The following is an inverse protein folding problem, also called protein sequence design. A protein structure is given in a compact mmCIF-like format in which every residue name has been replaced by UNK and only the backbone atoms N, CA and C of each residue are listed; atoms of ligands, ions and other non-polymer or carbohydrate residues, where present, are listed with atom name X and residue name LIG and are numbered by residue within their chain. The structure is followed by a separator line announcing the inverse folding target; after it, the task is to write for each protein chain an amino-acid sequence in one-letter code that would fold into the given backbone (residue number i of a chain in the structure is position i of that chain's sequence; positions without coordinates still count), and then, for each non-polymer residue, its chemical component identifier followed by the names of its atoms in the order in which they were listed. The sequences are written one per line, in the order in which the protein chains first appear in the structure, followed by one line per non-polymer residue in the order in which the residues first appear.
data_IF_097868525296
#
_entry.id   IF_097868525296
#
_cell.length_a   1.000
_cell.length_b   1.000
_cell.length_c   1.000
_cell.angle_alpha   90.00
_cell.angle_beta   90.00
_cell.angle_gamma   90.00
#
_symmetry.space_group_name_H-M   'P 1'
#
loop_
_entity.id
_entity.type
_entity.pdbx_description
1 polymer ?
#
# COMPACT_ATOMS: atom_id res chain seq x y z
N UNK A 1 10.77 -69.33 18.98
CA UNK A 1 10.16 -68.35 19.75
C UNK A 1 10.72 -66.97 19.15
N UNK A 2 10.53 -66.23 19.06
CA UNK A 2 10.78 -64.68 18.92
C UNK A 2 11.70 -64.04 17.92
N UNK A 3 11.17 -63.61 17.06
CA UNK A 3 10.79 -62.66 16.30
C UNK A 3 12.05 -61.11 16.51
N UNK A 4 13.10 -61.48 15.58
CA UNK A 4 13.53 -59.99 15.34
C UNK A 4 13.10 -58.95 14.43
N UNK A 5 13.10 -57.83 15.75
CA UNK A 5 12.24 -56.53 15.02
C UNK A 5 13.38 -55.31 14.62
N UNK A 6 12.92 -55.07 13.60
CA UNK A 6 13.84 -54.26 13.05
C UNK A 6 13.30 -52.43 13.33
N UNK A 7 14.14 -52.14 13.30
CA UNK A 7 13.85 -50.13 14.21
C UNK A 7 13.87 -49.86 12.70
N UNK A 8 12.03 -49.69 12.45
CA UNK A 8 11.48 -48.38 11.53
C UNK A 8 12.22 -47.21 11.62
N UNK A 9 13.60 -46.39 11.37
CA UNK A 9 13.58 -44.83 11.86
C UNK A 9 12.74 -44.35 10.98
N UNK A 10 12.20 -43.18 12.26
CA UNK A 10 10.85 -42.03 11.78
C UNK A 10 11.68 -41.21 11.43
N UNK A 11 11.29 -40.70 10.20
CA UNK A 11 12.05 -40.03 8.73
C UNK A 11 10.99 -39.08 9.27
N UNK A 12 11.65 -37.79 10.60
CA UNK A 12 11.36 -36.85 10.76
C UNK A 12 11.70 -35.59 9.74
N UNK A 13 10.77 -35.69 8.59
CA UNK A 13 11.01 -34.44 7.70
C UNK A 13 11.01 -32.88 8.08
N UNK A 14 12.95 -32.83 8.04
CA UNK A 14 12.91 -31.86 8.02
C UNK A 14 13.53 -31.21 6.55
N UNK A 15 12.28 -30.33 6.45
CA UNK A 15 12.05 -29.86 4.70
C UNK A 15 12.56 -28.62 4.78
N UNK A 16 13.39 -29.07 3.64
CA UNK A 16 14.56 -28.28 3.12
C UNK A 16 14.05 -26.48 2.98
N UNK A 17 15.11 -25.75 3.61
CA UNK A 17 14.76 -24.40 3.39
C UNK A 17 14.10 -23.34 2.36
N UNK A 18 14.72 -23.60 1.28
CA UNK A 18 14.47 -23.63 -0.26
C UNK A 18 13.14 -24.15 -0.84
N UNK A 19 12.38 -24.95 -0.20
CA UNK A 19 11.05 -25.47 -0.02
C UNK A 19 9.90 -24.99 0.45
N UNK A 20 10.46 -24.74 1.66
CA UNK A 20 9.66 -23.68 2.70
C UNK A 20 9.44 -22.30 1.91
N UNK A 21 10.36 -21.53 1.57
CA UNK A 21 10.63 -20.44 1.21
C UNK A 21 9.28 -20.08 0.09
N UNK A 22 9.76 -21.11 -1.27
CA UNK A 22 8.28 -21.51 -2.06
C UNK A 22 7.12 -20.93 -1.95
N UNK A 23 6.89 -21.90 -0.87
CA UNK A 23 5.96 -22.39 -0.22
C UNK A 23 4.95 -21.21 0.01
N UNK A 24 6.17 -20.54 1.16
CA UNK A 24 5.45 -18.77 1.81
C UNK A 24 4.88 -17.97 0.61
N UNK A 25 6.13 -17.67 -0.37
CA UNK A 25 5.86 -17.04 -1.74
C UNK A 25 4.63 -17.30 -2.13
N UNK A 26 4.40 -18.60 -2.27
CA UNK A 26 3.17 -18.75 -3.21
C UNK A 26 1.47 -18.97 -2.37
N UNK A 27 1.88 -19.19 -0.81
CA UNK A 27 0.40 -18.84 -0.08
C UNK A 27 -0.01 -16.97 -0.06
N UNK A 28 1.51 -16.02 0.51
CA UNK A 28 1.28 -14.70 -0.35
C UNK A 28 0.24 -14.19 -1.17
N UNK A 29 1.18 -15.02 -2.67
CA UNK A 29 0.37 -14.53 -3.92
C UNK A 29 -0.93 -14.76 -3.59
N UNK A 30 -1.65 -16.27 -3.84
CA UNK A 30 -2.78 -16.12 -3.82
C UNK A 30 -3.32 -15.85 -2.32
N UNK A 31 -2.92 -15.26 -1.41
CA UNK A 31 -3.90 -14.84 -0.50
C UNK A 31 -3.92 -13.10 -0.89
N UNK A 32 -3.02 -12.69 -1.31
CA UNK A 32 -3.00 -11.35 -2.06
C UNK A 32 -3.90 -10.68 -3.10
N UNK A 33 -4.16 -11.86 -3.95
CA UNK A 33 -5.38 -12.09 -5.34
C UNK A 33 -6.56 -12.42 -4.34
N UNK A 34 -6.85 -13.50 -3.63
CA UNK A 34 -8.12 -13.81 -2.91
C UNK A 34 -8.60 -12.46 -2.15
N UNK A 35 -7.60 -12.01 -1.51
CA UNK A 35 -8.45 -10.77 -0.17
C UNK A 35 -8.01 -9.93 -1.04
N UNK A 36 -7.60 -9.08 -2.14
CA UNK A 36 -8.09 -8.05 -3.03
C UNK A 36 -9.38 -7.96 -3.34
N UNK A 37 -9.90 -9.49 -4.01
CA UNK A 37 -10.87 -9.65 -4.88
C UNK A 37 -12.80 -9.73 -3.63
N UNK A 38 -12.19 -11.00 -2.48
CA UNK A 38 -13.44 -10.77 -1.42
C UNK A 38 -12.87 -10.36 -0.59
N UNK A 39 -12.40 -9.55 -0.39
CA UNK A 39 -11.73 -9.17 0.85
C UNK A 39 -11.31 -10.27 2.21
N UNK A 40 -11.06 -9.78 3.29
CA UNK A 40 -10.87 -10.43 4.91
C UNK A 40 -11.58 -11.52 5.21
N UNK A 41 -12.95 -10.91 5.32
CA UNK A 41 -14.02 -12.35 5.51
C UNK A 41 -14.95 -13.03 4.25
N UNK A 42 -14.39 -12.40 3.66
CA UNK A 42 -15.12 -12.99 2.34
C UNK A 42 -13.61 -14.73 1.43
N UNK A 43 -12.96 -14.39 2.17
CA UNK A 43 -11.86 -15.34 2.08
C UNK A 43 -11.69 -16.46 2.88
N UNK A 44 -11.60 -17.75 2.40
CA UNK A 44 -11.27 -18.94 3.23
C UNK A 44 -9.79 -19.12 3.22
N UNK A 45 -9.58 -19.93 4.16
CA UNK A 45 -8.19 -20.22 4.16
C UNK A 45 -8.33 -21.62 2.96
N UNK A 46 -8.54 -22.13 3.06
CA UNK A 46 -9.10 -23.54 2.10
C UNK A 46 -9.07 -23.05 0.13
N UNK A 47 -9.67 -22.27 0.30
CA UNK A 47 -9.12 -21.27 -1.41
C UNK A 47 -7.97 -20.78 -1.71
N UNK A 48 -7.61 -19.95 -0.53
CA UNK A 48 -5.83 -19.94 -0.52
C UNK A 48 -5.05 -21.34 -1.00
N UNK A 49 -5.42 -22.13 0.61
CA UNK A 49 -4.08 -22.76 0.03
C UNK A 49 -4.42 -23.93 -1.19
N UNK A 50 -5.53 -23.91 -1.71
CA UNK A 50 -6.03 -24.49 -3.11
C UNK A 50 -5.69 -23.89 -3.89
N UNK A 51 -5.31 -22.86 -4.31
CA UNK A 51 -4.80 -21.34 -5.38
C UNK A 51 -3.32 -21.90 -5.51
N UNK A 52 -2.63 -21.60 -4.27
CA UNK A 52 -1.34 -21.72 -3.77
C UNK A 52 -1.01 -23.49 -4.02
N UNK A 53 -1.67 -24.10 -4.43
CA UNK A 53 -1.33 -25.63 -4.64
C UNK A 53 -0.81 -26.61 -3.30
N UNK A 54 -0.60 -25.95 -1.99
CA UNK A 54 0.09 -26.52 -0.26
C UNK A 54 -1.64 -26.66 0.26
N UNK A 55 -0.53 -27.64 1.22
CA UNK A 55 -1.57 -27.84 2.40
C UNK A 55 -2.07 -26.64 3.16
N UNK A 56 -3.32 -26.73 4.15
CA UNK A 56 -3.69 -26.03 5.00
C UNK A 56 -2.48 -25.86 6.30
N UNK A 57 -2.00 -27.24 6.31
CA UNK A 57 -0.96 -26.88 7.57
C UNK A 57 -0.01 -25.58 7.43
N UNK A 58 0.32 -25.19 6.06
CA UNK A 58 1.27 -24.65 5.49
C UNK A 58 1.34 -22.95 5.90
N UNK A 59 -0.43 -22.66 5.96
CA UNK A 59 -0.71 -21.30 6.76
C UNK A 59 -0.44 -21.49 7.92
N UNK A 60 -0.74 -22.24 8.69
CA UNK A 60 -0.35 -21.73 10.37
C UNK A 60 1.13 -21.97 10.45
N UNK A 61 2.05 -22.61 10.02
CA UNK A 61 3.45 -22.95 10.37
C UNK A 61 4.05 -21.93 9.33
N UNK A 62 3.50 -21.01 8.36
CA UNK A 62 4.38 -19.76 8.01
C UNK A 62 3.61 -18.38 8.40
N UNK A 63 2.53 -18.37 8.87
CA UNK A 63 1.67 -17.01 9.27
C UNK A 63 1.12 -17.12 10.46
N UNK A 64 1.01 -18.53 11.24
CA UNK A 64 0.25 -18.62 11.95
C UNK A 64 -1.64 -18.49 12.15
N UNK A 65 -1.95 -17.79 11.65
CA UNK A 65 -3.61 -17.78 11.43
C UNK A 65 -3.84 -16.82 9.84
N UNK A 66 -5.07 -17.20 9.67
CA UNK A 66 -5.52 -16.09 8.27
C UNK A 66 -5.36 -14.49 8.59
N UNK A 67 -4.98 -14.23 9.81
CA UNK A 67 -5.27 -12.71 10.08
C UNK A 67 -4.16 -12.27 10.03
N UNK A 68 -2.72 -13.37 10.72
CA UNK A 68 -1.46 -13.47 9.85
C UNK A 68 -1.08 -13.28 8.39
N UNK A 69 -1.59 -14.31 8.08
CA UNK A 69 -1.10 -14.04 6.37
C UNK A 69 -2.11 -12.52 5.39
N UNK A 70 -3.19 -12.52 6.19
CA UNK A 70 -3.63 -10.96 5.68
C UNK A 70 -3.03 -10.24 6.09
N UNK A 71 -2.13 -10.03 7.48
CA UNK A 71 -1.32 -8.98 7.74
C UNK A 71 -0.04 -8.80 7.19
N UNK A 72 0.34 -10.07 6.57
CA UNK A 72 1.58 -10.07 5.88
C UNK A 72 1.57 -9.43 4.63
N UNK A 73 0.41 -10.26 3.73
CA UNK A 73 -0.16 -9.38 2.46
C UNK A 73 -0.29 -8.11 2.67
N UNK A 74 -0.90 -7.43 3.53
CA UNK A 74 -0.87 -5.98 3.44
C UNK A 74 0.61 -5.25 3.51
N UNK A 75 1.70 -6.13 4.56
CA UNK A 75 3.39 -5.84 4.69
C UNK A 75 3.66 -5.77 3.23
N UNK A 76 3.44 -6.10 2.32
CA UNK A 76 3.80 -7.11 1.27
C UNK A 76 3.37 -5.71 -0.11
N UNK A 77 2.33 -5.48 0.32
CA UNK A 77 1.28 -4.00 -0.80
C UNK A 77 2.24 -2.82 -0.02
N UNK A 78 2.29 -2.63 1.29
CA UNK A 78 2.63 -1.08 2.16
C UNK A 78 3.97 -1.37 2.11
N UNK A 79 4.85 -1.63 2.46
CA UNK A 79 6.64 -1.87 2.73
C UNK A 79 7.18 -1.15 1.45
N UNK A 80 6.33 -1.35 0.27
CA UNK A 80 7.20 -0.37 -1.05
C UNK A 80 6.74 0.74 -1.29
N UNK A 81 5.87 1.25 -0.65
CA UNK A 81 5.08 2.61 -0.63
C UNK A 81 6.13 3.30 0.73
N UNK A 82 6.19 2.90 1.94
CA UNK A 82 6.84 3.32 3.12
C UNK A 82 8.18 3.99 2.50
N UNK A 83 8.65 2.77 1.87
CA UNK A 83 10.40 3.01 1.61
C UNK A 83 10.13 3.78 0.49
N UNK A 84 9.54 4.28 -0.42
CA UNK A 84 9.25 4.81 -1.39
C UNK A 84 9.40 6.37 -0.98
N UNK A 85 8.23 6.67 -0.41
CA UNK A 85 7.58 8.03 1.14
C UNK A 85 9.41 8.41 1.62
N UNK A 86 9.68 7.53 1.99
CA UNK A 86 10.84 7.71 3.06
C UNK A 86 12.06 8.33 2.16
N UNK A 87 12.40 8.23 0.68
CA UNK A 87 13.49 8.66 -0.11
C UNK A 87 13.10 9.83 -0.53
N UNK A 88 11.28 9.85 -0.99
CA UNK A 88 11.01 11.14 -1.40
C UNK A 88 11.24 12.34 -0.38
N UNK A 89 10.79 11.77 1.03
CA UNK A 89 11.32 13.08 2.38
C UNK A 89 12.90 13.75 2.41
N UNK A 90 13.29 12.02 2.20
CA UNK A 90 15.03 12.51 2.47
C UNK A 90 15.71 12.99 1.18
N UNK A 91 15.39 13.47 0.01
CA UNK A 91 16.17 13.60 -1.01
C UNK A 91 16.81 14.99 -1.07
N UNK A 92 18.00 14.49 0.09
CA UNK A 92 19.00 15.35 0.28
C UNK A 92 18.97 16.44 -1.05
N UNK A 93 19.56 18.07 -0.62
CA UNK A 93 19.99 19.02 -1.59
C UNK A 93 18.58 19.59 -2.37
N UNK A 94 17.30 19.07 -2.29
CA UNK A 94 15.73 19.67 -3.06
C UNK A 94 15.22 20.56 -1.81
N UNK A 95 14.42 20.82 -2.20
CA UNK A 95 13.98 22.37 -1.46
C UNK A 95 12.67 21.26 -0.54
N UNK A 96 12.21 21.93 0.33
CA UNK A 96 11.21 21.10 0.65
C UNK A 96 9.95 21.24 0.15
N UNK A 97 9.14 22.44 -0.78
CA UNK A 97 8.71 21.79 -1.55
C UNK A 97 8.51 20.63 -2.69
N UNK A 98 9.91 20.48 -3.28
CA UNK A 98 10.43 20.18 -4.42
C UNK A 98 10.15 18.47 -4.13
N UNK A 99 10.02 18.38 -2.42
CA UNK A 99 10.31 17.19 -1.85
C UNK A 99 8.83 16.13 -1.55
N UNK A 100 8.02 17.67 -1.50
CA UNK A 100 6.51 17.40 -1.14
C UNK A 100 5.67 16.90 -2.59
N UNK A 101 6.09 17.74 -3.53
CA UNK A 101 5.63 17.01 -4.68
C UNK A 101 6.72 15.86 -5.33
N UNK A 102 7.92 15.73 -4.82
CA UNK A 102 8.39 13.74 -5.49
C UNK A 102 7.46 13.25 -4.54
N UNK A 103 6.74 13.38 -3.12
CA UNK A 103 6.19 12.35 -2.05
C UNK A 103 4.72 12.01 -2.95
N UNK A 104 3.97 13.33 -3.65
CA UNK A 104 3.17 12.58 -4.40
C UNK A 104 2.84 11.83 -5.76
N UNK A 105 4.40 12.08 -6.45
CA UNK A 105 4.82 11.19 -7.16
C UNK A 105 5.26 9.72 -7.44
N UNK A 106 5.87 9.93 -5.71
CA UNK A 106 6.05 8.30 -5.28
C UNK A 106 4.65 7.89 -4.90
N UNK A 107 3.88 8.45 -4.38
CA UNK A 107 2.32 7.58 -4.42
C UNK A 107 1.49 7.00 -5.61
N UNK A 108 1.52 8.20 -6.92
CA UNK A 108 1.16 7.73 -8.13
C UNK A 108 1.96 6.43 -8.60
N UNK A 109 3.10 6.73 -8.32
CA UNK A 109 4.51 5.56 -8.96
C UNK A 109 3.97 4.21 -8.33
N UNK A 110 3.54 4.07 -6.55
CA UNK A 110 3.42 2.65 -6.03
C UNK A 110 1.90 2.23 -6.32
N UNK A 111 1.05 3.09 -6.55
CA UNK A 111 -0.61 2.81 -6.77
C UNK A 111 -0.42 1.91 -8.67
N UNK A 112 0.40 2.70 -9.46
CA UNK A 112 0.72 2.37 -10.55
C UNK A 112 0.88 0.54 -10.46
N UNK A 113 2.46 0.36 -9.92
CA UNK A 113 2.61 -0.72 -9.72
C UNK A 113 1.83 -1.88 -8.59
N UNK A 114 0.73 -1.28 -7.86
CA UNK A 114 -0.21 -2.12 -6.82
C UNK A 114 -1.04 -1.73 -6.68
N UNK A 115 -1.78 -2.11 -8.26
CA UNK A 115 -3.40 -1.64 -8.16
C UNK A 115 -4.07 -2.29 -7.70
N UNK A 116 -4.51 -3.26 -6.46
CA UNK A 116 -4.63 -3.87 -5.37
C UNK A 116 -4.78 -2.88 -4.31
N UNK A 117 -4.27 -1.70 -4.00
CA UNK A 117 -3.39 -1.03 -3.16
C UNK A 117 -5.04 -0.52 -2.74
N UNK A 118 -5.68 0.21 -3.34
CA UNK A 118 -6.85 1.28 -3.43
C UNK A 118 -7.92 0.35 -2.49
N UNK A 119 -7.86 -1.14 -3.33
CA UNK A 119 -8.93 -2.16 -2.55
C UNK A 119 -8.77 -2.34 -1.35
N UNK A 120 -7.47 -2.47 -0.95
CA UNK A 120 -7.43 -3.08 0.54
C UNK A 120 -7.35 -1.71 1.17
N UNK A 121 -7.42 -0.46 0.79
CA UNK A 121 -8.06 1.08 1.64
C UNK A 121 -9.28 1.04 1.98
N UNK A 122 -10.11 0.44 0.74
CA UNK A 122 -11.43 0.70 0.61
C UNK A 122 -12.09 -0.36 2.11
N UNK A 123 -11.44 -1.78 1.98
CA UNK A 123 -11.77 -2.56 2.91
C UNK A 123 -11.29 -2.65 4.60
N UNK A 124 -10.08 -1.40 4.87
CA UNK A 124 -9.75 -1.09 6.17
C UNK A 124 -10.97 -0.35 6.26
N UNK A 125 -11.30 1.02 5.40
CA UNK A 125 -12.17 2.04 5.58
C UNK A 125 -13.74 1.61 6.54
N UNK A 126 -14.34 -0.04 5.42
CA UNK A 126 -15.98 -0.11 6.05
C UNK A 126 -15.56 -1.06 6.96
N UNK A 127 -14.41 -1.39 7.31
CA UNK A 127 -14.40 -2.35 8.68
C UNK A 127 -14.95 -1.66 9.86
N UNK A 128 -14.96 -0.62 10.27
CA UNK A 128 -15.31 0.58 11.49
C UNK A 128 -14.73 0.38 12.16
N UNK A 129 -13.10 -0.54 12.45
CA UNK A 129 -12.54 -0.43 13.41
C UNK A 129 -11.06 0.26 13.36
N UNK A 130 -10.24 -0.16 14.54
CA UNK A 130 -8.88 0.09 14.42
C UNK A 130 -8.33 -0.71 12.75
N UNK A 131 -7.12 0.15 12.19
CA UNK A 131 -6.99 -0.50 10.83
C UNK A 131 -5.59 -1.65 11.50
N UNK A 132 -5.11 -2.66 10.32
CA UNK A 132 -4.43 -3.58 10.89
C UNK A 132 -3.38 -2.87 10.75
N UNK A 133 -2.37 -3.76 11.81
CA UNK A 133 -1.22 -3.41 12.29
C UNK A 133 -0.37 -2.74 11.28
N UNK A 134 -0.10 -3.62 10.18
CA UNK A 134 0.77 -3.00 8.43
C UNK A 134 0.22 -1.52 8.08
N UNK A 135 -1.24 -1.43 8.09
CA UNK A 135 -1.89 -0.22 8.19
C UNK A 135 -1.68 0.83 8.70
N UNK A 136 -1.70 1.04 10.00
CA UNK A 136 -1.51 1.36 10.84
C UNK A 136 -0.29 2.35 11.38
N UNK A 137 0.57 1.17 11.23
CA UNK A 137 2.32 1.59 10.78
C UNK A 137 2.65 2.56 9.92
N UNK A 138 2.07 1.92 8.79
CA UNK A 138 2.51 2.81 7.45
C UNK A 138 1.61 4.13 7.32
N UNK A 139 0.84 4.09 8.18
CA UNK A 139 -0.29 5.97 8.19
C UNK A 139 1.09 6.71 9.25
N UNK A 140 1.06 5.97 10.18
CA UNK A 140 2.01 6.71 11.58
C UNK A 140 3.20 7.35 10.36
N UNK A 141 3.91 6.28 9.76
CA UNK A 141 5.86 6.79 9.23
C UNK A 141 5.24 7.69 7.93
N UNK A 142 4.12 7.50 7.11
CA UNK A 142 3.62 8.54 6.08
C UNK A 142 3.61 10.03 6.77
N UNK A 143 2.36 10.03 7.46
CA UNK A 143 2.10 11.01 8.09
C UNK A 143 3.03 11.55 8.80
N UNK A 144 3.68 10.68 9.43
CA UNK A 144 4.83 11.18 10.01
C UNK A 144 6.55 12.14 9.31
N UNK A 145 6.64 11.61 8.10
CA UNK A 145 7.63 11.86 7.81
C UNK A 145 7.18 13.18 6.87
N UNK A 146 5.85 13.48 6.35
CA UNK A 146 5.50 14.33 5.03
C UNK A 146 5.05 15.60 6.00
N UNK A 147 4.85 15.12 7.32
CA UNK A 147 4.28 16.12 8.46
C UNK A 147 6.00 17.03 8.58
N UNK A 148 6.69 16.43 8.51
CA UNK A 148 8.13 17.10 9.14
C UNK A 148 8.39 17.72 7.62
N UNK A 149 8.57 17.60 6.71
CA UNK A 149 8.83 18.35 5.25
C UNK A 149 7.71 19.50 5.55
N UNK A 150 6.73 19.22 5.65
CA UNK A 150 5.74 20.70 5.66
C UNK A 150 6.30 21.81 6.54
N UNK A 151 6.84 20.87 7.85
CA UNK A 151 7.45 22.06 8.52
C UNK A 151 8.36 22.41 8.76
N UNK A 152 9.33 21.73 7.79
CA UNK A 152 10.11 22.57 7.30
C UNK A 152 10.23 23.75 6.54
N UNK A 153 9.32 23.30 5.48
CA UNK A 153 9.41 24.20 4.27
C UNK A 153 8.37 25.73 4.76
N UNK A 154 7.76 25.28 5.95
CA UNK A 154 6.98 26.43 6.77
C UNK A 154 8.31 27.42 7.23
N UNK A 155 9.02 26.75 8.19
CA UNK A 155 10.36 27.28 8.92
C UNK A 155 11.14 28.05 7.27
N UNK A 156 11.45 27.37 6.69
CA UNK A 156 11.79 27.97 5.09
C UNK A 156 10.79 29.23 4.42
N UNK A 157 9.70 29.12 4.89
CA UNK A 157 8.78 30.47 4.33
C UNK A 157 8.82 29.97 3.02
N UNK A 158 9.03 28.50 2.55
CA UNK A 158 8.78 28.02 1.19
C UNK A 158 6.93 27.34 1.15
N UNK A 159 6.69 27.27 2.35
CA UNK A 159 5.06 26.53 2.33
C UNK A 159 4.29 27.50 3.22
N UNK A 160 3.16 27.72 3.10
CA UNK A 160 2.48 28.34 3.82
C UNK A 160 1.99 27.88 4.99
N UNK A 161 1.95 28.91 5.81
CA UNK A 161 1.75 28.81 7.17
C UNK A 161 -0.42 28.05 7.70
N UNK A 162 -0.20 26.88 7.49
CA UNK A 162 -1.46 26.29 7.40
C UNK A 162 -1.13 24.51 8.81
N UNK A 163 -2.06 24.04 9.10
CA UNK A 163 -1.97 22.83 9.63
C UNK A 163 -1.54 21.83 8.91
N UNK A 164 0.14 21.72 9.46
CA UNK A 164 1.01 20.85 8.65
C UNK A 164 0.93 19.42 8.64
N UNK A 165 -0.38 19.01 9.80
CA UNK A 165 -0.75 17.43 9.56
C UNK A 165 -2.25 17.31 8.53
N UNK A 166 -2.90 18.86 8.13
CA UNK A 166 -3.94 18.77 7.16
C UNK A 166 -3.34 19.12 5.83
N UNK A 167 -2.09 19.94 5.77
CA UNK A 167 -1.34 19.70 4.44
C UNK A 167 -0.97 18.05 4.18
N UNK A 168 -0.65 17.70 4.74
CA UNK A 168 0.33 16.25 4.59
C UNK A 168 -1.34 15.13 4.34
N UNK A 169 -2.25 15.30 5.11
CA UNK A 169 -3.39 14.40 4.50
C UNK A 169 -3.72 14.89 3.39
N UNK A 170 -4.13 15.82 2.92
CA UNK A 170 -4.87 16.53 1.94
C UNK A 170 -3.95 16.03 0.48
N UNK A 171 -2.38 15.78 0.83
CA UNK A 171 -1.65 15.76 -0.53
C UNK A 171 -1.51 13.88 -0.31
N UNK A 172 -1.79 13.33 0.49
CA UNK A 172 -1.45 12.05 0.38
C UNK A 172 -2.37 11.35 0.28
N UNK A 173 -3.93 11.97 0.44
CA UNK A 173 -5.39 11.58 0.16
C UNK A 173 -5.81 11.48 -1.15
N UNK A 174 -5.12 12.83 -1.92
CA UNK A 174 -5.33 12.78 -3.58
C UNK A 174 -5.46 11.69 -4.23
N UNK A 175 -4.10 10.95 -4.20
CA UNK A 175 -3.13 9.75 -4.98
C UNK A 175 -4.39 8.40 -4.99
N UNK A 176 -4.76 8.25 -3.43
CA UNK A 176 -5.36 6.91 -2.98
C UNK A 176 -6.72 7.50 -3.92
N UNK A 177 -7.51 8.62 -3.35
CA UNK A 177 -8.83 9.03 -3.71
C UNK A 177 -9.60 8.87 -5.23
N UNK A 178 -8.31 9.33 -6.18
CA UNK A 178 -8.25 9.44 -7.91
C UNK A 178 -8.34 8.21 -7.87
N UNK A 179 -6.80 7.26 -7.87
CA UNK A 179 -7.06 5.59 -7.96
C UNK A 179 -8.65 4.67 -7.80
N UNK A 180 -8.55 5.49 -6.21
CA UNK A 180 -10.26 4.83 -5.62
C UNK A 180 -11.49 4.90 -7.07
N UNK A 181 -11.83 6.31 -7.09
CA UNK A 181 -12.44 7.02 -8.07
C UNK A 181 -12.22 7.09 -9.37
N UNK A 182 -11.19 6.35 -9.93
CA UNK A 182 -10.94 6.49 -11.09
C UNK A 182 -11.64 5.38 -12.21
N UNK A 183 -12.35 4.63 -11.97
CA UNK A 183 -13.27 3.42 -12.23
C UNK A 183 -14.92 4.36 -12.65
N UNK A 184 -15.07 4.36 -11.50
CA UNK A 184 -16.49 5.27 -11.54
C UNK A 184 -16.45 6.20 -11.74
N UNK A 185 -15.67 7.86 -12.20
CA UNK A 185 -15.76 8.74 -12.74
C UNK A 185 -15.10 8.48 -14.22
N UNK A 186 -14.44 7.89 -14.52
CA UNK A 186 -14.48 6.93 -16.56
C UNK A 186 -15.92 7.11 -16.68
N UNK A 187 -16.77 6.67 -16.28
CA UNK A 187 -18.02 5.63 -16.37
C UNK A 187 -18.97 6.72 -16.38
N UNK A 188 -18.39 7.43 -15.48
CA UNK A 188 -19.98 8.94 -15.46
C UNK A 188 -19.26 9.98 -16.96
N UNK A 189 -18.30 10.46 -16.49
CA UNK A 189 -17.76 10.98 -17.84
C UNK A 189 -17.22 10.96 -18.99
N UNK A 190 -17.46 9.37 -19.41
CA UNK A 190 -18.17 8.95 -20.51
C UNK A 190 -19.48 8.97 -21.18
N UNK A 191 -20.08 8.79 -20.35
CA UNK A 191 -21.62 8.61 -20.57
C UNK A 191 -21.82 10.50 -20.64
N UNK A 192 -20.97 11.36 -19.94
CA UNK A 192 -21.18 12.98 -20.45
C UNK A 192 -20.35 13.43 -20.86
N UNK A 193 -19.87 13.47 -22.06
CA UNK A 193 -18.89 14.65 -23.01
C UNK A 193 -18.94 15.48 -22.72
N UNK A 194 -19.80 16.17 -22.52
CA UNK A 194 -20.38 17.75 -22.00
C UNK A 194 -18.91 18.08 -20.79
N UNK A 195 -19.18 17.51 -19.73
CA UNK A 195 -18.29 17.38 -18.56
C UNK A 195 -16.86 17.90 -18.93
N UNK A 196 -16.05 17.09 -20.32
CA UNK A 196 -15.29 17.11 -20.48
C UNK A 196 -14.10 16.15 -19.30
N UNK A 197 -12.70 16.37 -19.82
CA UNK A 197 -11.67 16.06 -18.80
C UNK A 197 -10.80 15.00 -19.72
N UNK A 198 -9.50 14.74 -19.04
CA UNK A 198 -9.00 13.50 -19.42
C UNK A 198 -8.49 12.81 -18.29
N UNK A 199 -9.55 11.88 -18.29
CA UNK A 199 -8.82 11.01 -16.71
C UNK A 199 -8.58 9.30 -17.45
N UNK A 200 -8.55 8.99 -18.12
CA UNK A 200 -8.10 8.07 -18.92
C UNK A 200 -6.33 8.45 -19.14
N UNK A 201 -5.84 9.45 -19.34
CA UNK A 201 -4.53 9.59 -19.62
C UNK A 201 -3.36 9.81 -17.71
N UNK A 202 -3.15 8.64 -17.19
CA UNK A 202 -2.25 8.56 -15.83
C UNK A 202 -1.50 9.79 -15.74
N UNK A 203 -0.97 9.62 -16.35
CA UNK A 203 0.31 11.05 -16.44
C UNK A 203 -0.41 12.62 -16.68
N UNK A 204 -1.34 13.02 -17.01
CA UNK A 204 -2.02 13.68 -16.62
C UNK A 204 -2.67 14.35 -15.25
N UNK A 205 -3.04 13.09 -14.75
CA UNK A 205 -3.31 12.80 -13.11
C UNK A 205 -2.54 13.44 -12.05
N UNK A 206 -1.77 12.70 -12.40
CA UNK A 206 -0.24 12.62 -11.79
C UNK A 206 0.16 14.16 -11.48
N UNK A 207 0.40 14.80 -12.89
CA UNK A 207 1.10 16.09 -12.85
C UNK A 207 -0.31 17.22 -12.64
N UNK A 208 -1.29 16.89 -12.46
CA UNK A 208 -2.67 17.63 -12.20
C UNK A 208 -2.39 17.84 -10.59
N UNK A 209 -2.38 16.59 -9.67
CA UNK A 209 -2.10 16.33 -8.65
C UNK A 209 -0.97 17.15 -8.00
N UNK A 210 0.52 17.08 -8.74
CA UNK A 210 1.22 17.00 -8.05
C UNK A 210 1.60 19.07 -8.07
N UNK A 211 0.90 19.81 -9.56
CA UNK A 211 0.45 21.01 -9.29
C UNK A 211 -0.49 21.56 -8.32
N UNK A 212 -1.80 20.72 -8.26
CA UNK A 212 -2.91 21.34 -6.95
C UNK A 212 -2.23 21.54 -5.59
N UNK A 213 -0.86 19.66 -5.30
CA UNK A 213 -0.16 20.14 -4.22
C UNK A 213 0.80 21.64 -4.00
N UNK A 214 1.10 21.56 -4.91
CA UNK A 214 2.09 22.54 -5.25
C UNK A 214 1.71 24.29 -4.99
N UNK A 215 0.38 24.06 -5.47
CA UNK A 215 -0.11 25.45 -5.65
C UNK A 215 -1.30 25.65 -4.07
N UNK A 216 -1.49 24.44 -4.19
CA UNK A 216 -1.90 24.47 -2.35
C UNK A 216 -1.41 24.63 -1.17
N UNK A 217 0.38 24.20 -1.27
CA UNK A 217 1.14 24.40 -0.14
C UNK A 217 2.15 25.78 -0.52
N UNK A 218 2.51 26.13 -2.06
CA UNK A 218 3.53 27.45 -1.69
C UNK A 218 2.87 28.40 -1.13
N UNK A 219 3.99 29.22 -0.30
CA UNK A 219 3.55 30.75 0.38
C UNK A 219 3.17 31.79 -0.80
N UNK A 220 2.50 32.86 -0.63
CA UNK A 220 1.84 32.98 -1.23
C UNK A 220 2.95 34.63 -1.95
N UNK A 221 4.29 34.50 -2.06
CA UNK A 221 5.30 35.48 -1.90
C UNK A 221 6.07 35.20 -2.93
N UNK A 222 6.26 34.49 -3.96
CA UNK A 222 7.24 33.95 -4.69
C UNK A 222 7.12 34.28 -6.16
N UNK A 223 6.73 35.20 -6.17
CA UNK A 223 7.05 36.48 -7.52
C UNK A 223 7.67 37.44 -6.89
N UNK A 224 9.06 37.21 -6.32
CA UNK A 224 10.11 38.47 -6.79
C UNK A 224 10.81 38.51 -7.47
#
# INVERSE_FOLDING_TARGET
MNTGGTPVARSGGRQDPVVGADTRRRLLAAARERFAASGFAGTSVREITGLAGVNLAAVNYHFGTKAGLYEAVLEDVLGPLRARISAACRADGRRPLERLEAVVRAFFAHLRENPDHPRFMLQQLTHGGRPAAPVARTMRHVLGEVTAVVREGQAAGEVRDADPVLCALSMVAQPIQMALMATPLRAVIGAEPALGGRLDEPAHIEDHAVRFARGGLAASGGEG
#
